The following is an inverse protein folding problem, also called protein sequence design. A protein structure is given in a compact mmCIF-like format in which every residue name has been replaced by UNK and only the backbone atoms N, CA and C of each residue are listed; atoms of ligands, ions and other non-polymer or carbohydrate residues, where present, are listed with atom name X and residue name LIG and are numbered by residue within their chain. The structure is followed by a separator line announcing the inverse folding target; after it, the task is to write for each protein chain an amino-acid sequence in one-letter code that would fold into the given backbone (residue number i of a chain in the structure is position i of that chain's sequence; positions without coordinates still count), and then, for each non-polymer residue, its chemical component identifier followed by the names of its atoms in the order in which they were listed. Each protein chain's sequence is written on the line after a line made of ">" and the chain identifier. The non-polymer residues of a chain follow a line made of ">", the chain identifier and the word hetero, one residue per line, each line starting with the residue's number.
data_IF_527532503526
#
_entry.id   IF_527532503526
#
_cell.length_a   1.000
_cell.length_b   1.000
_cell.length_c   1.000
_cell.angle_alpha   90.00
_cell.angle_beta   90.00
_cell.angle_gamma   90.00
#
_symmetry.space_group_name_H-M   'P 1'
#
loop_
_entity.id
_entity.type
_entity.pdbx_description
1 polymer ?
#
# COMPACT_ATOMS: atom_id res chain seq x y z
N UNK A 1 32.02 -18.21 -24.35
CA UNK A 1 32.34 -17.55 -23.11
C UNK A 1 31.97 -17.86 -21.69
N UNK A 2 32.96 -18.59 -20.98
CA UNK A 2 32.58 -19.15 -20.15
C UNK A 2 32.10 -17.85 -19.00
N UNK A 3 30.94 -18.09 -18.09
CA UNK A 3 30.98 -17.03 -17.28
C UNK A 3 31.58 -17.01 -15.95
N UNK A 4 32.61 -16.53 -15.15
CA UNK A 4 33.28 -16.85 -13.80
C UNK A 4 31.69 -16.91 -13.05
N UNK A 5 31.63 -17.66 -11.90
CA UNK A 5 30.99 -17.44 -11.01
C UNK A 5 31.45 -16.23 -10.12
N UNK A 6 30.47 -15.20 -9.81
CA UNK A 6 30.63 -13.80 -8.90
C UNK A 6 31.10 -14.92 -7.62
N UNK A 7 31.54 -14.34 -6.62
CA UNK A 7 31.88 -14.97 -5.18
C UNK A 7 31.05 -14.07 -4.42
N UNK A 8 30.02 -14.90 -3.82
CA UNK A 8 29.23 -14.35 -2.57
C UNK A 8 30.15 -13.07 -1.89
N UNK A 9 29.19 -12.18 -2.05
CA UNK A 9 29.89 -11.34 -0.84
C UNK A 9 29.91 -11.99 0.40
N UNK A 10 30.85 -11.88 1.41
CA UNK A 10 31.59 -12.45 2.42
C UNK A 10 31.28 -11.03 3.49
N UNK A 11 30.29 -10.81 3.96
CA UNK A 11 29.50 -9.97 4.42
C UNK A 11 28.82 -9.99 5.44
N UNK A 12 29.09 -10.74 6.63
CA UNK A 12 28.24 -11.41 8.03
C UNK A 12 27.74 -9.98 8.58
N UNK A 13 27.88 -9.11 8.13
CA UNK A 13 27.56 -7.82 9.06
C UNK A 13 25.86 -7.77 9.07
N UNK A 14 25.27 -8.02 10.62
CA UNK A 14 24.19 -8.10 10.73
C UNK A 14 23.14 -6.56 10.74
N UNK A 15 23.63 -5.94 10.62
CA UNK A 15 23.33 -4.04 10.54
C UNK A 15 23.13 -3.92 9.07
N UNK A 16 23.60 -4.40 8.05
CA UNK A 16 22.88 -4.11 6.52
C UNK A 16 21.44 -3.40 6.41
N UNK A 17 21.52 -2.55 6.83
CA UNK A 17 19.62 -2.22 6.27
C UNK A 17 19.14 -2.65 4.89
N UNK A 18 18.46 -3.37 5.27
CA UNK A 18 18.01 -4.01 3.72
C UNK A 18 17.45 -2.87 2.86
N UNK A 19 17.08 -1.91 2.93
CA UNK A 19 16.38 -0.64 2.50
C UNK A 19 16.94 0.69 3.11
N UNK A 20 17.90 1.80 2.66
CA UNK A 20 18.03 2.54 2.21
C UNK A 20 17.43 3.40 3.33
N UNK A 21 17.64 4.07 4.56
CA UNK A 21 17.45 5.00 5.01
C UNK A 21 17.26 6.74 4.27
N UNK A 22 15.21 7.34 4.29
CA UNK A 22 15.27 8.33 3.64
C UNK A 22 15.53 9.62 4.18
N UNK A 23 15.93 11.04 3.89
CA UNK A 23 15.85 12.19 5.17
C UNK A 23 14.66 12.35 5.43
N UNK A 24 13.59 12.82 4.20
CA UNK A 24 12.66 12.91 4.74
C UNK A 24 11.31 12.47 3.67
N UNK A 25 10.05 11.71 4.01
CA UNK A 25 9.55 11.61 3.31
C UNK A 25 8.71 10.87 4.34
N UNK A 26 7.85 9.52 2.94
CA UNK A 26 7.07 8.40 3.92
C UNK A 26 7.62 7.31 3.81
N UNK A 27 7.13 6.29 4.52
CA UNK A 27 7.84 5.08 5.12
C UNK A 27 6.37 4.21 4.94
N UNK A 28 5.69 3.32 4.27
CA UNK A 28 4.95 2.42 4.08
C UNK A 28 5.36 1.11 4.39
N UNK A 29 5.33 0.31 5.99
CA UNK A 29 5.47 -1.02 6.68
C UNK A 29 4.51 -2.44 6.52
N UNK A 30 5.18 -3.37 6.93
CA UNK A 30 3.90 -4.22 7.13
C UNK A 30 2.94 -4.37 5.71
N UNK A 31 3.35 -4.24 4.62
CA UNK A 31 2.35 -4.23 3.41
C UNK A 31 2.50 -6.17 3.69
N UNK A 32 1.44 -6.56 3.23
CA UNK A 32 1.62 -8.13 2.86
C UNK A 32 2.36 -7.99 1.13
N UNK A 33 3.76 -8.94 1.67
CA UNK A 33 4.56 -9.48 0.40
C UNK A 33 3.93 -9.27 -1.25
N UNK A 34 3.17 -10.13 -1.60
CA UNK A 34 2.21 -9.91 -2.82
C UNK A 34 1.19 -8.62 -3.20
N UNK A 35 1.19 -7.76 -2.22
CA UNK A 35 0.83 -6.57 -2.25
C UNK A 35 1.79 -5.51 -2.39
N UNK A 36 2.78 -5.77 -2.22
CA UNK A 36 4.03 -4.43 -2.32
C UNK A 36 4.32 -3.56 -3.69
N UNK A 37 4.30 -4.82 -4.78
CA UNK A 37 3.95 -3.70 -5.96
C UNK A 37 3.08 -2.71 -6.17
N UNK A 38 1.51 -3.37 -5.75
CA UNK A 38 0.62 -2.73 -6.10
C UNK A 38 0.42 -1.14 -5.09
N UNK A 39 0.99 -1.95 -4.05
CA UNK A 39 0.67 -0.48 -2.67
C UNK A 39 2.04 0.52 -3.71
N UNK A 40 3.45 -0.09 -4.26
CA UNK A 40 3.90 1.05 -4.75
C UNK A 40 3.55 1.70 -6.03
N UNK A 41 3.13 1.35 -7.01
CA UNK A 41 2.38 1.97 -8.21
C UNK A 41 1.54 2.26 -7.97
N UNK A 42 0.49 2.49 -6.85
CA UNK A 42 -0.63 3.21 -6.46
C UNK A 42 -0.10 4.32 -6.06
N UNK A 43 1.16 4.33 -5.15
CA UNK A 43 1.64 5.64 -4.39
C UNK A 43 2.57 6.50 -5.38
N UNK A 44 3.39 5.82 -5.81
CA UNK A 44 4.32 6.37 -7.08
C UNK A 44 3.24 7.35 -8.03
N UNK A 45 4.83 8.56 -8.05
CA UNK A 45 4.24 9.80 -8.89
C UNK A 45 5.47 9.86 -9.95
N UNK A 46 5.34 9.91 -10.82
CA UNK A 46 6.67 10.31 -11.95
C UNK A 46 7.88 11.04 -11.62
N UNK A 47 8.00 11.83 -10.89
CA UNK A 47 9.32 11.80 -10.07
C UNK A 47 9.38 11.55 -8.70
N UNK A 48 8.98 10.78 -8.00
CA UNK A 48 9.25 10.26 -6.76
C UNK A 48 10.77 9.47 -6.78
N UNK A 49 11.27 9.39 -5.87
CA UNK A 49 12.34 8.54 -5.71
C UNK A 49 11.81 7.71 -4.86
N UNK A 50 11.72 5.98 -5.20
CA UNK A 50 10.76 4.95 -4.49
C UNK A 50 11.72 4.14 -3.86
N UNK A 51 11.83 3.77 -3.01
CA UNK A 51 12.62 2.36 -2.57
C UNK A 51 11.40 1.38 -2.18
N UNK A 52 12.15 0.38 -2.41
CA UNK A 52 11.16 -0.91 -2.84
C UNK A 52 11.54 -2.10 -1.91
N UNK A 53 11.46 -2.80 -0.93
CA UNK A 53 11.52 -4.22 0.08
C UNK A 53 10.51 -4.92 -0.17
N UNK A 54 10.51 -6.22 -0.51
CA UNK A 54 10.02 -6.82 -0.66
C UNK A 54 10.34 -8.79 -0.28
N UNK A 55 9.26 -9.12 0.49
CA UNK A 55 9.67 -10.20 1.30
C UNK A 55 10.49 -10.28 2.27
N UNK A 56 10.53 -9.24 3.13
CA UNK A 56 11.72 -8.55 4.32
C UNK A 56 11.34 -9.43 5.04
N UNK A 57 12.09 -9.79 6.53
CA UNK A 57 12.09 -10.78 6.91
C UNK A 57 11.46 -10.09 8.33
N UNK A 58 10.18 -10.25 8.98
CA UNK A 58 9.58 -9.51 10.23
C UNK A 58 8.67 -10.53 10.99
N UNK A 59 8.91 -10.36 12.51
CA UNK A 59 8.92 -10.77 13.09
C UNK A 59 6.94 -10.94 13.63
N UNK A 60 6.30 -9.91 12.99
CA UNK A 60 4.85 -9.94 13.11
C UNK A 60 4.34 -10.39 12.05
N UNK A 61 4.68 -10.92 10.79
CA UNK A 61 4.03 -11.33 9.84
C UNK A 61 4.61 -12.42 9.07
N UNK A 62 5.78 -13.01 9.30
CA UNK A 62 6.93 -13.22 8.65
C UNK A 62 7.83 -12.71 7.59
N UNK A 63 7.01 -12.43 6.44
CA UNK A 63 7.35 -11.76 5.64
C UNK A 63 6.72 -10.40 5.23
N UNK A 64 7.22 -9.77 5.24
CA UNK A 64 6.55 -8.50 4.48
C UNK A 64 7.25 -7.20 3.31
N UNK A 65 6.67 -6.33 3.05
CA UNK A 65 6.63 -5.19 2.19
C UNK A 65 7.33 -4.33 2.51
N UNK A 66 8.07 -3.32 2.57
CA UNK A 66 8.22 -1.79 2.86
C UNK A 66 8.73 -1.15 1.06
N UNK A 67 7.68 0.07 1.68
CA UNK A 67 7.95 0.82 0.06
C UNK A 67 8.29 2.59 1.11
N UNK A 68 9.28 3.24 0.38
CA UNK A 68 9.90 4.19 1.06
C UNK A 68 9.54 5.24 -0.41
N UNK A 69 8.74 6.74 -0.18
CA UNK A 69 8.61 7.45 -1.01
C UNK A 69 9.41 8.70 0.00
N UNK A 70 10.77 9.59 -1.31
CA UNK A 70 11.59 10.53 -0.69
C UNK A 70 10.43 11.60 -0.49
N UNK A 71 10.75 12.69 0.07
CA UNK A 71 10.68 13.79 -0.31
C UNK A 71 8.42 14.32 -0.15
N UNK A 72 7.91 13.43 -0.03
CA UNK A 72 6.79 13.44 -0.06
C UNK A 72 5.46 12.48 1.32
N UNK A 73 4.76 13.61 2.04
CA UNK A 73 3.75 12.74 3.13
C UNK A 73 2.91 12.77 1.72
N UNK A 74 1.96 11.39 2.24
CA UNK A 74 0.47 11.09 1.40
C UNK A 74 -0.27 11.99 2.47
N UNK A 75 -1.22 12.24 1.24
CA UNK A 75 -2.79 12.88 1.12
C UNK A 75 -4.05 11.84 1.57
N UNK A 76 -4.79 12.29 2.52
CA UNK A 76 -5.88 11.42 3.15
C UNK A 76 -6.81 10.61 1.75
N UNK A 77 -6.38 11.23 0.44
CA UNK A 77 -7.46 10.13 -0.50
C UNK A 77 -6.14 8.96 -0.78
N UNK A 78 -5.03 9.57 -1.07
CA UNK A 78 -4.07 8.06 -0.97
C UNK A 78 -3.59 7.21 0.06
N UNK A 79 -3.96 7.97 1.37
CA UNK A 79 -4.37 7.06 2.20
C UNK A 79 -5.69 6.10 2.29
N UNK A 80 -6.79 6.36 2.31
CA UNK A 80 -7.80 5.88 1.96
C UNK A 80 -7.57 4.54 0.79
N UNK A 81 -6.87 4.92 -0.08
CA UNK A 81 -6.81 3.66 -1.67
C UNK A 81 -5.67 3.04 -0.83
N UNK A 82 -4.75 3.68 -0.12
CA UNK A 82 -3.65 2.33 0.75
C UNK A 82 -4.94 1.47 1.77
N UNK A 83 -5.47 1.76 2.65
CA UNK A 83 -6.43 1.31 3.53
C UNK A 83 -7.65 0.23 2.39
N UNK A 84 -7.50 0.13 1.59
CA UNK A 84 -8.77 -0.47 0.85
C UNK A 84 -8.07 -2.04 0.52
N UNK A 85 -6.17 -1.73 0.09
CA UNK A 85 -5.26 -2.45 -0.28
C UNK A 85 -4.37 -3.34 0.20
N UNK A 86 -4.35 -2.79 1.47
CA UNK A 86 -3.45 -2.92 2.43
C UNK A 86 -3.76 -2.27 4.06
N UNK A 87 -4.57 -2.84 4.42
CA UNK A 87 -5.66 -2.39 5.49
C UNK A 87 -4.39 -2.44 6.78
N UNK A 88 -3.91 -3.63 6.83
CA UNK A 88 -2.64 -3.51 7.91
C UNK A 88 -1.19 -3.07 8.13
N UNK A 89 -1.18 -2.08 6.98
CA UNK A 89 0.17 -1.43 6.60
C UNK A 89 0.26 -0.33 7.84
N UNK A 90 1.64 0.13 8.34
CA UNK A 90 1.69 1.27 8.92
C UNK A 90 2.35 2.10 8.22
N UNK A 91 2.05 3.59 8.41
CA UNK A 91 2.75 4.55 7.68
C UNK A 91 3.63 5.34 8.69
N UNK A 92 4.80 5.88 8.73
CA UNK A 92 5.93 6.40 9.00
C UNK A 92 6.32 7.90 8.67
N UNK A 93 5.62 8.95 9.22
CA UNK A 93 6.39 9.99 8.21
C UNK A 93 8.06 10.56 9.07
N UNK A 94 8.81 10.52 7.89
CA UNK A 94 9.97 11.07 8.39
C UNK A 94 10.57 12.50 7.69
N UNK A 95 10.91 12.92 8.94
CA UNK A 95 11.86 14.19 8.46
C UNK A 95 13.46 14.35 9.65
N UNK A 96 13.84 14.65 9.00
CA UNK A 96 15.63 14.77 9.51
C UNK A 96 15.83 13.33 9.96
N UNK A 97 15.50 12.49 9.06
CA UNK A 97 15.94 10.77 9.24
C UNK A 97 15.27 10.27 10.22
N UNK A 98 14.70 11.07 11.56
CA UNK A 98 13.76 10.34 12.46
C UNK A 98 12.13 10.19 12.15
N UNK A 99 11.15 9.42 12.63
CA UNK A 99 9.86 9.45 12.41
C UNK A 99 9.67 10.38 13.81
N UNK A 100 8.59 11.12 12.65
CA UNK A 100 7.83 11.80 13.55
C UNK A 100 6.70 11.61 13.65
N UNK A 101 6.18 10.98 13.20
CA UNK A 101 4.61 10.54 13.33
C UNK A 101 4.71 8.91 12.62
N UNK A 102 4.04 8.22 13.12
CA UNK A 102 3.61 6.83 12.90
C UNK A 102 2.17 6.34 13.22
N UNK A 103 1.35 5.90 12.30
CA UNK A 103 0.39 5.09 12.46
C UNK A 103 0.00 3.82 11.96
N UNK A 104 -1.23 2.94 11.93
CA UNK A 104 -1.70 1.83 11.34
C UNK A 104 -2.69 3.29 10.28
N UNK A 105 -2.70 2.35 8.86
CA UNK A 105 -3.76 3.15 8.29
C UNK A 105 -5.04 2.94 8.43
N UNK A 106 -5.66 4.17 8.83
CA UNK A 106 -7.30 4.11 9.12
C UNK A 106 -8.17 3.88 8.32
N UNK A 107 -8.73 2.68 8.49
CA UNK A 107 -10.04 2.22 7.80
C UNK A 107 -11.22 3.27 8.07
N UNK A 108 -11.54 3.90 6.70
CA UNK A 108 -12.45 4.59 6.48
C UNK A 108 -13.66 4.05 6.59
N UNK A 109 -15.19 4.29 7.40
CA UNK A 109 -16.78 3.97 7.18
C UNK A 109 -16.85 3.50 5.38
N UNK A 110 -16.65 4.62 4.60
CA UNK A 110 -16.81 4.85 3.37
C UNK A 110 -16.01 5.35 2.67
N UNK A 111 -15.48 4.63 1.32
CA UNK A 111 -14.95 5.06 0.82
C UNK A 111 -15.51 5.55 -0.56
N UNK A 112 -15.20 6.63 -1.04
CA UNK A 112 -15.97 7.60 -2.09
C UNK A 112 -14.52 7.97 -2.75
N UNK A 113 -15.29 7.68 -4.48
CA UNK A 113 -14.41 7.69 -5.56
C UNK A 113 -12.75 7.10 -5.45
N UNK A 114 -12.42 5.94 -4.74
CA UNK A 114 -11.36 5.13 -4.93
C UNK A 114 -11.23 4.06 -5.17
N UNK A 115 -12.48 3.54 -5.74
CA UNK A 115 -12.74 2.15 -6.45
C UNK A 115 -14.20 2.04 -7.37
N UNK A 116 -14.26 1.31 -8.34
CA UNK A 116 -15.19 0.51 -9.38
C UNK A 116 -15.92 -0.01 -8.47
N UNK A 117 -17.38 -0.05 -8.87
CA UNK A 117 -17.99 -1.19 -8.28
C UNK A 117 -17.68 -2.40 -9.15
N UNK A 118 -17.71 -3.17 -8.34
CA UNK A 118 -17.71 -5.15 -9.21
C UNK A 118 -18.82 -5.41 -10.13
N UNK A 119 -19.64 -4.97 -9.59
CA UNK A 119 -20.98 -5.26 -10.48
C UNK A 119 -20.46 -4.14 -11.70
N UNK A 120 -20.60 -5.41 -12.95
CA UNK A 120 -20.73 -4.67 -14.31
C UNK A 120 -21.97 -3.84 -14.60
N UNK A 121 -23.33 -3.95 -14.18
CA UNK A 121 -24.29 -3.18 -14.23
C UNK A 121 -24.69 -2.64 -13.14
N UNK A 122 -23.77 -1.98 -12.44
CA UNK A 122 -24.26 -0.80 -11.47
C UNK A 122 -23.92 0.40 -12.66
N UNK A 123 -24.77 1.35 -11.69
CA UNK A 123 -25.04 2.85 -13.17
C UNK A 123 -23.33 3.39 -12.48
N UNK A 124 -22.91 3.30 -11.63
CA UNK A 124 -21.66 3.74 -11.00
C UNK A 124 -20.80 3.58 -12.64
N UNK A 125 -20.75 2.66 -13.26
CA UNK A 125 -19.87 2.02 -14.21
C UNK A 125 -20.39 2.76 -15.46
N UNK A 126 -21.31 2.99 -15.49
CA UNK A 126 -22.30 3.55 -17.10
C UNK A 126 -22.24 5.16 -16.48
N UNK A 127 -22.61 5.42 -15.66
CA UNK A 127 -22.62 6.96 -15.28
C UNK A 127 -22.10 7.94 -15.01
N UNK A 128 -21.92 9.42 -14.91
CA UNK A 128 -20.93 9.82 -14.09
C UNK A 128 -21.03 10.43 -12.76
N UNK A 129 -21.42 8.78 -12.54
CA UNK A 129 -21.91 9.06 -10.51
C UNK A 129 -20.55 8.60 -9.66
N UNK A 130 -20.31 9.58 -8.74
CA UNK A 130 -18.94 9.15 -7.79
C UNK A 130 -19.28 7.50 -6.72
N UNK A 131 -18.51 6.84 -7.22
CA UNK A 131 -18.47 5.34 -6.92
C UNK A 131 -18.68 5.74 -5.10
N UNK A 132 -19.83 5.10 -4.57
CA UNK A 132 -19.38 4.99 -3.21
C UNK A 132 -19.61 3.34 -2.35
N UNK A 133 -18.38 3.34 -1.30
CA UNK A 133 -18.29 1.74 -1.10
C UNK A 133 -18.64 1.62 0.53
N UNK A 134 -19.61 1.56 1.30
CA UNK A 134 -19.51 1.32 3.10
C UNK A 134 -18.94 -0.05 3.23
N UNK A 135 -18.08 0.24 4.15
CA UNK A 135 -17.02 -0.83 4.61
C UNK A 135 -18.19 -1.84 5.78
N UNK A 136 -18.56 -3.01 5.14
CA UNK A 136 -19.09 -3.88 6.13
C UNK A 136 -18.12 -4.79 6.97
N UNK A 137 -17.27 -5.04 6.47
CA UNK A 137 -16.33 -5.79 7.42
C UNK A 137 -15.06 -5.33 6.97
N UNK A 138 -13.73 -5.54 8.51
CA UNK A 138 -13.09 -5.02 7.97
C UNK A 138 -11.80 -6.01 7.90
N UNK A 139 -11.88 -7.67 8.30
CA UNK A 139 -11.29 -8.62 8.07
C UNK A 139 -12.50 -9.78 7.93
N UNK A 140 -12.27 -10.21 6.73
CA UNK A 140 -11.75 -9.72 5.67
C UNK A 140 -12.11 -8.52 5.32
N UNK A 141 -11.93 -7.89 4.38
CA UNK A 141 -11.85 -6.29 3.86
C UNK A 141 -13.21 -6.50 2.78
N UNK A 142 -14.41 -6.45 2.81
CA UNK A 142 -15.38 -6.37 2.68
C UNK A 142 -16.47 -5.28 2.39
N UNK A 143 -17.12 -4.89 1.28
CA UNK A 143 -17.16 -3.57 1.31
C UNK A 143 -18.64 -3.62 0.31
N UNK A 144 -20.06 -2.78 0.97
CA UNK A 144 -21.12 -2.84 -0.36
C UNK A 144 -21.34 -1.56 -1.00
N UNK A 145 -21.66 -1.47 -2.23
CA UNK A 145 -21.71 -0.65 -2.98
C UNK A 145 -23.34 0.19 -2.61
N UNK A 146 -23.66 1.46 -2.34
CA UNK A 146 -24.59 1.92 -1.96
C UNK A 146 -25.63 2.22 -2.67
N UNK A 147 -25.19 1.77 -4.48
CA UNK A 147 -25.99 1.75 -5.26
C UNK A 147 -26.96 0.67 -5.96
N UNK A 148 -25.69 -0.53 -5.62
CA UNK A 148 -26.42 -2.03 -5.78
C UNK A 148 -26.53 -2.73 -5.21
N UNK A 149 -26.04 -2.44 -3.87
CA UNK A 149 -26.60 -3.12 -2.73
C UNK A 149 -25.65 -4.43 -2.45
N UNK A 150 -24.95 -4.38 -3.42
CA UNK A 150 -23.89 -5.81 -3.34
C UNK A 150 -22.70 -5.76 -2.90
N UNK A 151 -22.54 -6.77 -1.83
CA UNK A 151 -21.39 -7.09 -1.39
C UNK A 151 -20.14 -7.60 -2.12
N UNK A 152 -18.88 -7.09 -2.16
CA UNK A 152 -17.88 -7.60 -2.66
C UNK A 152 -16.44 -7.58 -2.10
N UNK A 153 -15.56 -8.68 -1.75
CA UNK A 153 -14.46 -8.28 -1.24
C UNK A 153 -13.48 -7.64 -1.93
N UNK A 154 -12.81 -6.88 -0.78
CA UNK A 154 -12.15 -5.98 -1.48
C UNK A 154 -10.72 -5.95 -2.90
N UNK A 155 -10.38 -7.14 -2.37
CA UNK A 155 -9.82 -7.44 -3.74
C UNK A 155 -10.45 -7.95 -5.37
N UNK A 156 -12.16 -7.71 -5.33
CA UNK A 156 -12.43 -7.53 -6.60
C UNK A 156 -12.86 -6.71 -7.58
N UNK A 157 -12.00 -5.00 -6.36
CA UNK A 157 -12.47 -3.52 -6.86
C UNK A 157 -11.33 -3.63 -7.73
N UNK A 158 -11.72 -2.53 -8.54
CA UNK A 158 -10.55 -2.08 -9.87
C UNK A 158 -10.39 -0.43 -8.28
N UNK A 159 -9.20 0.06 -8.31
CA UNK A 159 -9.27 1.47 -7.77
C UNK A 159 -9.17 2.29 -8.99
N UNK A 160 -9.76 3.71 -8.79
CA UNK A 160 -9.59 4.70 -9.87
C UNK A 160 -8.56 5.45 -9.88
#
# INVERSE_FOLDING_TARGET
>A
MSLEPLDPPTSSNPRVRQVEAILHGTVIDHIPGHMTLKVANLLARENDQVSIGMNLRSARMGRKGVVKISGRELDARTLSRLALIAPSASVSIIRDTKVVQKFIVPMPKLFEDIARCANPNCVTNHERWTSRMEVINADPLTVCCIYCERNFPATELVLL
#
